data_IF_334097100338
#
_entry.id   IF_334097100338
#
_cell.length_a   1.000
_cell.length_b   1.000
_cell.length_c   1.000
_cell.angle_alpha   90.00
_cell.angle_beta   90.00
_cell.angle_gamma   90.00
#
_symmetry.space_group_name_H-M   'P 1'
#
loop_
_entity.id
_entity.type
_entity.pdbx_description
1 polymer ?
#
# COMPACT_ATOMS: atom_id res chain seq x y z
N UNK A 1 19.02 21.94 -0.96
CA UNK A 1 17.77 21.31 -0.14
C UNK A 1 16.40 21.01 -0.94
N UNK A 2 16.11 21.23 -1.87
CA UNK A 2 14.80 21.42 -1.89
C UNK A 2 14.42 19.75 -2.95
N UNK A 3 15.29 18.60 -2.72
CA UNK A 3 14.86 17.29 -2.70
C UNK A 3 14.20 16.32 -1.61
N UNK A 4 14.95 16.43 -0.39
CA UNK A 4 15.22 16.19 0.72
C UNK A 4 13.02 15.80 1.11
N UNK A 5 12.48 16.33 0.79
CA UNK A 5 11.19 17.00 1.39
C UNK A 5 10.32 15.96 0.56
N UNK A 6 10.02 15.90 -1.00
CA UNK A 6 9.38 14.70 -1.69
C UNK A 6 10.24 13.85 -1.37
N UNK A 7 11.79 12.98 -1.28
CA UNK A 7 11.94 12.22 -0.77
C UNK A 7 11.53 11.58 0.82
N UNK A 8 11.37 11.79 1.52
CA UNK A 8 11.08 11.72 2.48
C UNK A 8 9.62 11.64 2.52
N UNK A 9 8.86 12.76 2.33
CA UNK A 9 7.21 12.21 1.51
C UNK A 9 7.18 10.39 1.24
N UNK A 10 8.01 10.18 0.13
CA UNK A 10 8.18 9.20 -0.71
C UNK A 10 8.18 7.81 0.04
N UNK A 11 8.65 8.11 0.96
CA UNK A 11 9.95 7.01 2.22
C UNK A 11 8.63 7.04 3.16
N UNK A 12 8.08 8.30 3.48
CA UNK A 12 7.11 7.83 4.52
C UNK A 12 5.52 7.16 3.79
N UNK A 13 5.53 7.65 2.28
CA UNK A 13 3.99 6.81 1.36
C UNK A 13 5.04 5.25 1.58
N UNK A 14 6.09 5.05 1.12
CA UNK A 14 6.18 3.66 1.00
C UNK A 14 6.32 2.84 2.35
N UNK A 15 6.55 3.24 3.47
CA UNK A 15 5.96 2.74 5.12
C UNK A 15 4.63 2.65 5.06
N UNK A 16 4.04 3.33 4.70
CA UNK A 16 1.93 3.28 4.42
C UNK A 16 1.86 2.36 4.07
N UNK A 17 2.05 2.24 2.67
CA UNK A 17 1.80 1.77 1.83
C UNK A 17 2.22 0.21 2.12
N UNK A 18 3.10 -0.01 2.48
CA UNK A 18 3.82 -1.34 3.34
C UNK A 18 3.09 -2.34 4.28
N UNK A 19 3.35 -1.43 5.29
CA UNK A 19 2.63 -1.38 6.41
C UNK A 19 0.80 -1.95 6.41
N UNK A 20 -0.38 -1.21 5.10
CA UNK A 20 -1.51 -1.76 5.18
C UNK A 20 -1.49 -2.82 4.14
N UNK A 21 -0.23 -3.07 3.48
CA UNK A 21 -0.23 -4.42 2.34
C UNK A 21 -0.02 -5.59 3.60
N UNK A 22 0.77 -5.36 4.37
CA UNK A 22 0.98 -6.65 5.22
C UNK A 22 -0.01 -6.73 6.28
N UNK A 23 -0.67 -5.77 7.20
CA UNK A 23 -1.92 -5.85 7.87
C UNK A 23 -2.54 -7.09 8.11
N UNK A 24 -3.55 -7.18 6.78
CA UNK A 24 -4.34 -8.22 7.05
C UNK A 24 -3.94 -9.67 7.45
N UNK A 25 -2.65 -10.20 7.57
CA UNK A 25 -1.66 -11.42 7.41
C UNK A 25 -1.98 -10.57 9.37
N UNK A 26 -1.82 -9.56 10.10
CA UNK A 26 -1.18 -9.67 11.54
C UNK A 26 -2.68 -10.01 12.10
N UNK A 27 -3.90 -9.36 11.68
CA UNK A 27 -5.06 -9.31 11.79
C UNK A 27 -6.15 -10.54 11.28
N UNK A 28 -5.20 -11.63 10.66
CA UNK A 28 -6.31 -12.88 9.94
C UNK A 28 -7.20 -13.33 10.79
N UNK A 29 -6.97 -14.02 12.40
CA UNK A 29 -7.23 -14.39 13.24
C UNK A 29 -8.51 -13.49 13.53
N UNK A 30 -8.21 -11.90 13.81
CA UNK A 30 -9.26 -10.91 13.97
C UNK A 30 -10.12 -11.23 13.07
N UNK A 31 -9.76 -11.07 12.01
CA UNK A 31 -11.01 -10.97 10.50
C UNK A 31 -11.94 -12.10 10.77
N UNK A 32 -11.29 -13.27 10.62
CA UNK A 32 -11.63 -14.72 10.67
C UNK A 32 -12.75 -14.69 11.92
N UNK A 33 -12.53 -14.07 13.25
CA UNK A 33 -13.59 -14.65 13.99
C UNK A 33 -14.97 -12.95 13.77
N UNK A 34 -14.47 -12.07 13.61
CA UNK A 34 -15.82 -10.73 13.24
C UNK A 34 -16.30 -10.86 11.88
N UNK A 35 -15.95 -11.69 10.95
CA UNK A 35 -17.27 -12.13 9.90
C UNK A 35 -17.40 -13.77 10.00
N UNK A 36 -17.19 -14.78 11.14
CA UNK A 36 -17.56 -15.92 11.91
C UNK A 36 -17.16 -16.62 10.65
N UNK A 37 -16.42 -16.70 10.08
CA UNK A 37 -15.72 -17.69 8.71
C UNK A 37 -14.04 -17.80 9.59
N UNK A 38 -13.80 -19.12 8.60
CA UNK A 38 -12.20 -20.10 9.32
C UNK A 38 -11.48 -19.02 8.64
N UNK A 39 -10.42 -18.95 9.40
CA UNK A 39 -8.72 -18.47 9.18
C UNK A 39 -8.55 -18.60 7.26
N UNK A 40 -9.22 -20.12 7.19
CA UNK A 40 -8.58 -19.94 5.89
C UNK A 40 -9.55 -19.41 4.53
N UNK A 41 -10.48 -19.31 5.28
CA UNK A 41 -11.35 -18.13 4.36
C UNK A 41 -11.41 -17.07 4.17
N UNK A 42 -10.82 -16.57 5.72
CA UNK A 42 -10.11 -15.17 5.76
C UNK A 42 -8.97 -15.13 5.27
N UNK A 43 -8.15 -15.75 4.77
CA UNK A 43 -6.95 -16.23 4.21
C UNK A 43 -6.55 -15.99 2.34
N UNK A 44 -8.09 -15.89 2.09
CA UNK A 44 -8.72 -15.24 0.83
C UNK A 44 -8.33 -13.78 0.38
N UNK A 45 -8.13 -12.72 1.18
CA UNK A 45 -8.27 -11.28 1.54
C UNK A 45 -6.83 -11.36 0.76
N UNK A 46 -5.98 -12.43 1.57
CA UNK A 46 -4.59 -11.78 0.93
C UNK A 46 -3.95 -12.28 -0.21
N UNK A 47 -4.50 -13.43 -0.84
CA UNK A 47 -4.39 -14.03 -1.90
C UNK A 47 -5.33 -13.68 -3.08
N UNK A 48 -6.57 -13.03 -2.94
CA UNK A 48 -7.05 -12.02 -4.26
C UNK A 48 -6.08 -10.60 -4.87
N UNK A 49 -6.13 -10.26 -2.90
CA UNK A 49 -5.17 -9.02 -3.49
C UNK A 49 -3.68 -8.98 -4.03
N UNK A 50 -3.24 -10.58 -4.01
CA UNK A 50 -1.81 -10.74 -4.60
C UNK A 50 -2.04 -10.86 -5.81
N UNK A 51 -3.33 -11.56 -6.26
CA UNK A 51 -3.96 -11.88 -7.67
C UNK A 51 -4.21 -10.72 -7.95
N UNK A 52 -4.93 -9.71 -7.59
CA UNK A 52 -5.38 -8.18 -8.03
C UNK A 52 -4.17 -7.05 -8.15
N UNK A 53 -2.87 -7.64 -7.71
CA UNK A 53 -1.81 -6.80 -7.54
C UNK A 53 -1.34 -6.93 -8.88
N UNK A 54 -0.76 -8.32 -9.28
CA UNK A 54 -0.42 -9.08 -10.39
C UNK A 54 -0.95 -8.91 -11.45
N UNK A 55 -2.26 -8.96 -11.29
CA UNK A 55 -3.77 -8.81 -13.13
C UNK A 55 -3.56 -7.69 -13.30
N UNK A 56 -3.78 -6.38 -12.27
CA UNK A 56 -3.58 -5.25 -12.69
C UNK A 56 -2.25 -4.16 -13.09
N UNK A 57 -1.22 -5.17 -12.30
CA UNK A 57 -0.38 -3.75 -12.41
C UNK A 57 0.08 -3.34 -13.74
N UNK A 58 0.10 -4.64 -15.07
CA UNK A 58 1.03 -3.47 -16.22
C UNK A 58 -0.15 -2.88 -16.99
N UNK A 59 -1.61 -3.80 -17.34
CA UNK A 59 -2.88 -3.08 -17.63
C UNK A 59 -3.18 -1.17 -17.06
N UNK A 60 -3.55 -0.89 -15.73
CA UNK A 60 -3.08 -0.05 -15.09
C UNK A 60 -1.77 0.92 -15.45
N UNK A 61 -0.70 0.01 -15.33
CA UNK A 61 0.47 1.30 -15.79
C UNK A 61 0.48 1.15 -17.20
N UNK A 62 -0.06 1.00 -18.02
CA UNK A 62 -0.26 1.15 -19.68
C UNK A 62 -1.09 2.38 -19.90
N UNK A 63 -2.26 2.35 -18.73
CA UNK A 63 -3.37 3.36 -18.97
C UNK A 63 -2.84 4.22 -18.30
N UNK A 64 -1.98 4.51 -17.36
CA UNK A 64 -1.33 5.55 -16.76
C UNK A 64 -0.07 6.95 -17.54
N UNK A 65 0.59 5.93 -18.72
CA UNK A 65 1.77 6.11 -18.85
C UNK A 65 1.57 7.98 -19.44
N UNK A 66 0.57 8.50 -19.69
CA UNK A 66 0.58 9.70 -19.94
C UNK A 66 0.64 10.89 -19.15
N UNK A 67 0.10 10.26 -17.66
CA UNK A 67 -0.34 11.20 -16.86
C UNK A 67 1.33 11.73 -15.88
N UNK A 68 1.53 12.59 -16.21
CA UNK A 68 2.26 13.65 -14.79
C UNK A 68 2.69 12.48 -13.68
N UNK A 69 4.17 12.02 -13.69
CA UNK A 69 4.29 11.57 -11.85
C UNK A 69 3.65 11.93 -11.26
N UNK A 70 3.67 13.43 -10.81
CA UNK A 70 3.15 13.78 -9.71
C UNK A 70 1.56 13.92 -9.39
N UNK A 71 1.20 13.81 -10.48
CA UNK A 71 -0.53 14.07 -10.52
C UNK A 71 -0.70 12.47 -10.35
N UNK A 72 -0.07 11.19 -10.80
CA UNK A 72 -0.25 10.43 -10.68
C UNK A 72 -0.05 9.88 -9.20
N UNK A 73 1.13 9.74 -8.60
CA UNK A 73 1.10 10.06 -7.16
C UNK A 73 0.26 10.41 -6.42
N UNK A 74 -0.29 11.34 -6.54
CA UNK A 74 -1.29 12.20 -5.44
C UNK A 74 -2.87 11.19 -5.70
N UNK A 75 -3.21 11.19 -7.28
CA UNK A 75 -4.17 10.27 -7.41
C UNK A 75 -4.29 8.71 -6.76
N UNK A 76 -2.87 8.29 -6.91
CA UNK A 76 -2.97 7.04 -6.19
C UNK A 76 -2.81 7.06 -4.66
N UNK A 77 -2.20 7.87 -3.95
CA UNK A 77 -2.54 8.04 -2.51
C UNK A 77 -4.24 8.36 -2.13
N UNK A 78 -5.01 9.27 -3.17
CA UNK A 78 -6.32 9.50 -3.21
C UNK A 78 -6.99 7.98 -3.38
N UNK A 79 -6.87 7.94 -4.19
CA UNK A 79 -7.78 6.10 -4.25
C UNK A 79 -7.14 5.22 -3.23
N UNK A 80 -5.98 4.88 -2.88
CA UNK A 80 -5.43 4.58 -1.54
C UNK A 80 -6.32 4.75 -0.18
N UNK A 81 -6.50 5.98 -0.09
CA UNK A 81 -6.81 6.43 1.41
C UNK A 81 -8.77 6.40 1.54
N UNK A 82 -8.83 6.52 -0.07
CA UNK A 82 -10.79 6.05 0.18
C UNK A 82 -10.88 4.42 0.43
N UNK A 83 -9.86 4.08 -0.41
CA UNK A 83 -9.89 2.64 -0.61
C UNK A 83 -9.75 1.83 1.50
N UNK A 84 -9.43 2.40 2.13
CA UNK A 84 -8.46 2.45 3.05
C UNK A 84 -9.62 2.63 4.42
N UNK A 85 -10.66 3.86 4.00
CA UNK A 85 -11.69 4.30 4.60
C UNK A 85 -12.87 3.05 4.42
N UNK A 86 -13.09 2.86 3.24
CA UNK A 86 -14.14 1.62 2.83
C UNK A 86 -14.03 0.21 3.38
N UNK A 87 -12.55 -0.26 3.37
CA UNK A 87 -12.27 -0.96 4.50
C UNK A 87 -12.35 -1.20 6.01
N UNK A 88 -12.35 0.17 6.70
CA UNK A 88 -12.04 0.67 7.87
C UNK A 88 -13.86 0.16 8.02
N UNK A 89 -14.66 0.99 7.06
CA UNK A 89 -16.09 1.12 7.39
C UNK A 89 -16.85 -0.53 6.41
N UNK A 90 -16.22 -1.59 6.46
CA UNK A 90 -16.58 -2.73 5.65
C UNK A 90 -17.52 -3.51 6.77
N UNK A 91 -18.78 -3.40 6.58
CA UNK A 91 -19.63 -4.34 7.04
C UNK A 91 -20.36 -5.97 7.01
N UNK A 92 -19.34 -6.40 5.91
CA UNK A 92 -19.03 -7.58 5.55
C UNK A 92 -17.89 -8.08 4.63
N UNK A 93 -17.67 -9.52 5.02
CA UNK A 93 -16.58 -9.47 4.10
C UNK A 93 -16.27 -9.36 2.69
N UNK A 94 -17.13 -9.19 1.49
CA UNK A 94 -17.15 -9.12 0.62
C UNK A 94 -17.31 -7.47 0.38
N UNK A 95 -17.57 -6.80 1.16
CA UNK A 95 -17.24 -5.15 0.83
C UNK A 95 -15.39 -4.67 1.28
N UNK A 96 -15.05 -5.44 2.71
CA UNK A 96 -13.61 -5.65 2.46
C UNK A 96 -13.12 -5.42 1.46
N UNK A 97 -13.43 -7.17 0.90
CA UNK A 97 -12.61 -7.99 -0.29
C UNK A 97 -12.89 -6.90 -1.20
N UNK A 98 -13.93 -6.46 -1.58
CA UNK A 98 -13.79 -5.21 -2.68
C UNK A 98 -12.88 -3.93 -2.73
N UNK A 99 -12.66 -3.44 -1.00
CA UNK A 99 -12.45 -1.99 -1.15
C UNK A 99 -10.53 -2.91 -1.00
N UNK A 100 -10.08 -3.92 -0.34
CA UNK A 100 -8.77 -4.11 -0.44
C UNK A 100 -8.42 -4.94 -2.21
N UNK A 101 -9.11 -4.83 -3.52
CA UNK A 101 -8.87 -4.84 -4.77
C UNK A 101 -8.45 -3.28 -4.64
N UNK A 102 -9.68 -2.59 -4.68
CA UNK A 102 -9.32 -1.52 -4.63
C UNK A 102 -7.93 -0.44 -4.24
N UNK A 103 -7.68 -1.27 -3.63
CA UNK A 103 -6.11 -0.98 -2.71
C UNK A 103 -5.38 -1.72 -3.26
N UNK A 104 -5.42 -2.77 -4.04
CA UNK A 104 -4.01 -3.73 -4.67
C UNK A 104 -4.28 -2.92 -5.84
N UNK A 105 -5.45 -2.17 -6.39
CA UNK A 105 -5.00 -1.01 -7.78
C UNK A 105 -4.14 0.35 -7.65
N UNK A 106 -3.94 0.40 -6.59
CA UNK A 106 -3.37 1.43 -6.11
C UNK A 106 -2.01 1.40 -5.84
N UNK A 107 -1.51 0.21 -5.02
CA UNK A 107 -0.67 -0.64 -5.00
C UNK A 107 0.47 -0.88 -6.17
N UNK A 108 -0.33 -1.74 -7.14
CA UNK A 108 0.40 -1.86 -8.62
C UNK A 108 0.76 -0.74 -9.27
N UNK A 109 0.22 0.54 -8.90
CA UNK A 109 0.76 1.66 -9.89
C UNK A 109 1.72 2.53 -8.97
N UNK A 110 1.56 2.37 -7.06
CA UNK A 110 2.81 3.19 -6.83
C UNK A 110 3.81 2.46 -6.64
N UNK A 111 4.13 0.94 -6.78
CA UNK A 111 4.85 0.57 -6.91
C UNK A 111 5.83 0.34 -8.31
N UNK A 112 5.22 0.32 -9.38
CA UNK A 112 5.61 0.84 -10.53
C UNK A 112 6.34 2.52 -10.64
N UNK A 113 5.88 2.99 -9.96
CA UNK A 113 6.78 4.56 -10.07
C UNK A 113 6.87 5.00 -9.26
N UNK A 114 7.19 4.75 -7.99
CA UNK A 114 7.83 5.20 -6.32
C UNK A 114 9.36 4.90 -7.13
N UNK A 115 10.45 3.76 -6.92
CA UNK A 115 11.33 4.15 -7.40
C UNK A 115 11.82 4.60 -8.81
N UNK A 116 11.47 4.96 -9.69
CA UNK A 116 11.78 5.81 -11.01
C UNK A 116 11.81 7.71 -10.55
N UNK A 117 10.26 7.83 -9.64
CA UNK A 117 9.77 8.87 -8.82
C UNK A 117 11.21 9.80 -8.30
N UNK A 118 11.39 8.75 -7.55
CA UNK A 118 12.80 8.87 -6.02
C UNK A 118 14.36 9.10 -6.66
N UNK A 119 14.46 8.02 -8.11
CA UNK A 119 15.65 8.24 -8.61
C UNK A 119 15.67 9.94 -9.21
N UNK A 120 14.59 10.18 -10.60
CA UNK A 120 14.39 11.46 -10.59
C UNK A 120 14.54 12.69 -9.78
N UNK A 121 13.93 12.49 -8.63
CA UNK A 121 13.93 13.99 -7.82
C UNK A 121 15.53 13.99 -6.91
N UNK A 122 16.21 12.94 -7.09
CA UNK A 122 17.10 13.22 -6.20
C UNK A 122 18.40 13.62 -7.05
N UNK A 123 19.58 14.29 -6.60
CA UNK A 123 20.62 14.51 -7.87
C UNK A 123 21.01 13.28 -8.15
N UNK A 124 21.76 13.29 -9.49
CA UNK A 124 22.28 12.22 -10.40
C UNK A 124 23.49 11.19 -9.04
N UNK A 125 24.35 11.95 -8.45
CA UNK A 125 25.07 12.13 -7.15
C UNK A 125 24.28 10.86 -6.17
N UNK A 126 23.45 11.05 -5.98
CA UNK A 126 22.45 10.65 -4.50
C UNK A 126 21.09 9.96 -4.83
N UNK A 127 21.46 9.39 -5.94
CA UNK A 127 20.42 8.30 -6.69
C UNK A 127 20.26 7.20 -6.22
N UNK A 128 21.26 6.13 -5.25
CA UNK A 128 21.25 5.13 -4.98
C UNK A 128 20.53 5.55 -3.18
N UNK A 129 21.30 6.88 -2.92
CA UNK A 129 20.28 7.01 -1.11
C UNK A 129 18.65 7.25 -1.69
N UNK A 130 18.93 7.50 -2.99
CA UNK A 130 17.20 7.89 -2.95
C UNK A 130 16.95 6.68 -3.04
N UNK A 131 17.29 5.65 -3.64
CA UNK A 131 16.71 4.07 -4.02
C UNK A 131 16.73 3.67 -2.21
N UNK A 132 17.84 3.41 -1.42
CA UNK A 132 18.10 3.30 0.00
C UNK A 132 16.48 3.93 0.72
N UNK A 133 16.48 5.21 0.72
CA UNK A 133 15.27 5.43 1.04
C UNK A 133 13.74 4.92 1.01
N UNK A 134 13.53 4.56 0.03
CA UNK A 134 12.44 4.05 -0.65
C UNK A 134 12.75 2.72 0.33
N UNK A 135 13.69 1.76 0.23
CA UNK A 135 13.98 0.62 0.74
C UNK A 135 13.78 0.47 2.05
N UNK A 136 14.51 1.97 2.92
CA UNK A 136 14.07 2.04 4.41
C UNK A 136 12.54 1.68 4.77
N UNK A 137 12.02 2.51 4.34
CA UNK A 137 10.54 2.35 3.83
C UNK A 137 9.80 1.45 3.90
N UNK A 138 10.29 0.72 3.14
CA UNK A 138 9.67 -0.66 3.29
C UNK A 138 10.42 -1.65 4.85
N UNK A 139 11.35 -1.75 5.10
CA UNK A 139 12.51 -2.74 6.12
C UNK A 139 11.39 -1.99 7.47
N UNK A 140 10.94 -0.66 7.14
CA UNK A 140 10.60 -0.11 8.89
C UNK A 140 9.11 -0.61 8.56
N UNK A 141 8.05 -0.64 7.67
CA UNK A 141 7.36 -0.76 7.66
C UNK A 141 7.25 -2.64 7.64
N UNK A 142 7.72 -3.25 7.47
CA UNK A 142 8.10 -4.53 8.46
C UNK A 142 8.18 -5.00 9.81
N UNK A 143 9.38 -3.68 10.24
CA UNK A 143 9.52 -4.00 11.87
C UNK A 143 8.22 -3.48 12.87
N UNK A 144 8.30 -2.45 12.07
CA UNK A 144 6.87 -1.63 13.18
C UNK A 144 5.84 -1.48 12.52
N UNK A 145 5.61 -1.50 11.32
CA UNK A 145 4.01 -1.38 10.76
C UNK A 145 3.49 -2.23 10.96
N UNK A 146 3.35 -3.93 11.37
CA UNK A 146 2.95 -5.03 11.41
C UNK A 146 2.10 -4.80 12.80
N UNK A 147 3.27 -5.25 14.26
CA UNK A 147 3.22 -4.52 15.23
C UNK A 147 1.78 -3.31 15.29
N UNK A 148 2.41 -2.37 15.01
CA UNK A 148 1.73 -1.14 15.70
C UNK A 148 0.31 -1.30 14.95
N UNK A 149 0.25 -1.61 13.36
CA UNK A 149 -1.21 -1.85 12.70
C UNK A 149 -1.91 -2.62 13.43
N UNK A 150 -1.60 -3.56 14.29
CA UNK A 150 -2.49 -5.21 15.31
C UNK A 150 -2.82 -4.29 15.47
N UNK A 151 -1.70 -3.26 17.05
CA UNK A 151 -2.37 -2.54 18.07
C UNK A 151 -3.49 -1.99 18.10
N UNK A 152 -3.02 -1.06 17.14
CA UNK A 152 -3.80 0.20 16.55
C UNK A 152 -5.32 -0.62 16.15
N UNK A 153 -5.60 -1.62 14.98
CA UNK A 153 -6.93 -2.82 15.02
C UNK A 153 -7.55 -2.83 15.65
N UNK A 154 -6.52 -3.53 16.84
CA UNK A 154 -7.64 -3.97 17.86
C UNK A 154 -7.71 -2.91 18.91
N UNK A 155 -7.18 -1.99 18.83
CA UNK A 155 -7.72 -0.85 19.70
C UNK A 155 -9.07 0.19 19.30
N UNK A 156 -8.91 0.33 18.00
CA UNK A 156 -10.21 1.05 17.35
C UNK A 156 -11.23 0.66 16.88
N UNK A 157 -11.15 -1.31 16.69
CA UNK A 157 -12.14 -1.66 16.34
C UNK A 157 -12.00 -1.80 14.80
#
# INVERSE_FOLDING_TARGET
MRFWVPLVGMTLSTFVFNTSEFMPIGLLTDIAADFNMTESAAGMLISVYAWAVMILSLPLMLCVTKVPPKRLLLGVIVLFSICQLLSAASVNFWMLMAARIGVAAAHAVFWSIITPLAVRVAPSSKASLALSMVGMGTSVAMIFGLPCGRMLGLAIG
#
